data_IF_855183183374
#
_entry.id   IF_855183183374
#
_cell.length_a   1.000
_cell.length_b   1.000
_cell.length_c   1.000
_cell.angle_alpha   90.00
_cell.angle_beta   90.00
_cell.angle_gamma   90.00
#
_symmetry.space_group_name_H-M   'P 1'
#
loop_
_entity.id
_entity.type
_entity.pdbx_description
1 polymer ?
#
# COMPACT_ATOMS: atom_id res chain seq x y z
N UNK A 1 9.13 3.79 10.16
CA UNK A 1 8.45 3.25 9.00
C UNK A 1 7.08 3.97 8.65
N UNK A 2 5.97 3.75 9.52
CA UNK A 2 4.54 4.14 9.46
C UNK A 2 4.65 5.76 9.60
N UNK A 3 5.05 6.25 10.79
CA UNK A 3 4.67 7.86 11.01
C UNK A 3 5.57 8.70 9.26
N UNK A 4 7.02 8.24 9.29
CA UNK A 4 7.92 8.61 7.99
C UNK A 4 6.86 8.47 6.82
N UNK A 5 6.35 7.37 6.01
CA UNK A 5 5.28 7.37 5.11
C UNK A 5 4.07 8.25 5.47
N UNK A 6 3.55 8.52 5.95
CA UNK A 6 2.47 8.95 6.42
C UNK A 6 2.84 10.97 6.09
N UNK A 7 3.77 11.06 7.24
CA UNK A 7 4.32 12.66 7.49
C UNK A 7 5.51 13.56 6.12
N UNK A 8 5.94 12.20 5.46
CA UNK A 8 6.55 12.44 4.51
C UNK A 8 6.23 12.25 2.92
N UNK A 9 6.29 10.75 2.91
CA UNK A 9 5.91 10.45 1.52
C UNK A 9 4.47 10.74 0.98
N UNK A 10 3.22 10.93 1.79
CA UNK A 10 2.06 10.55 1.80
C UNK A 10 2.10 12.52 1.37
N UNK A 11 2.37 13.29 1.81
CA UNK A 11 3.07 14.91 1.80
C UNK A 11 3.36 14.89 0.50
N UNK A 12 4.77 14.79 0.26
CA UNK A 12 5.61 14.59 -1.02
C UNK A 12 4.68 14.15 -2.18
N UNK A 13 3.78 13.01 -2.47
CA UNK A 13 3.14 12.85 -3.45
C UNK A 13 2.02 13.19 -3.61
N UNK A 14 1.19 13.64 -2.59
CA UNK A 14 0.02 15.00 -2.36
C UNK A 14 0.47 15.76 -3.36
N UNK A 15 1.46 16.64 -2.98
CA UNK A 15 2.10 17.90 -3.30
C UNK A 15 2.55 17.68 -5.38
N UNK A 16 3.49 16.55 -5.05
CA UNK A 16 3.60 16.61 -6.94
C UNK A 16 3.14 15.69 -7.47
N UNK A 17 1.80 15.12 -7.23
CA UNK A 17 0.52 14.66 -7.85
C UNK A 17 -0.84 15.38 -8.12
N UNK A 18 -0.99 16.46 -7.40
CA UNK A 18 -2.04 17.71 -7.41
C UNK A 18 -3.11 16.87 -6.76
N UNK A 19 -3.18 16.39 -5.61
CA UNK A 19 -3.54 15.70 -4.42
C UNK A 19 -3.43 13.83 -4.97
N UNK A 20 -3.75 13.25 -3.79
CA UNK A 20 -4.18 11.80 -3.69
C UNK A 20 -4.78 11.75 -3.33
N UNK A 21 -5.26 10.50 -3.36
CA UNK A 21 -6.70 9.48 -2.53
C UNK A 21 -5.66 8.57 -2.19
N UNK A 22 -5.58 7.85 -0.55
CA UNK A 22 -5.26 6.95 0.33
C UNK A 22 -6.36 6.07 0.74
N UNK A 23 -5.91 4.90 0.67
CA UNK A 23 -6.58 3.95 1.44
C UNK A 23 -5.66 3.14 1.91
N UNK A 24 -5.68 2.62 3.29
CA UNK A 24 -4.89 1.93 3.78
C UNK A 24 -5.78 1.18 5.01
N UNK A 25 -4.93 0.02 5.52
CA UNK A 25 -5.93 -0.91 6.75
C UNK A 25 -4.62 -2.29 6.97
N UNK A 26 -5.35 -2.93 7.66
CA UNK A 26 -4.48 -4.04 8.37
C UNK A 26 -4.65 -5.49 7.21
N UNK A 27 -3.82 -6.47 7.51
CA UNK A 27 -3.64 -7.61 6.57
C UNK A 27 -3.62 -8.76 7.74
N UNK A 28 -4.32 -9.92 7.66
CA UNK A 28 -4.16 -11.17 8.11
C UNK A 28 -3.79 -12.19 7.74
N UNK A 29 -2.92 -12.67 7.34
CA UNK A 29 -2.28 -13.70 6.78
C UNK A 29 -1.32 -14.72 7.62
N UNK A 30 -1.82 -15.26 8.20
CA UNK A 30 -0.79 -16.03 9.04
C UNK A 30 -0.47 -17.72 9.28
N UNK A 31 -1.08 -18.04 7.91
CA UNK A 31 -0.87 -19.21 7.13
C UNK A 31 0.06 -18.76 6.23
N UNK A 32 0.13 -17.67 5.23
CA UNK A 32 1.21 -17.35 4.49
C UNK A 32 0.52 -17.86 3.29
N UNK A 33 -0.58 -17.81 2.61
CA UNK A 33 -0.61 -18.47 1.28
C UNK A 33 -1.25 -17.20 0.56
N UNK A 34 -0.85 -15.95 0.90
CA UNK A 34 -1.09 -14.77 0.06
C UNK A 34 -2.73 -14.51 0.05
N UNK A 35 -4.03 -14.80 1.14
CA UNK A 35 -5.06 -14.98 0.66
C UNK A 35 -5.43 -14.53 2.32
N UNK A 36 -6.71 -13.89 2.61
CA UNK A 36 -7.41 -12.96 3.80
C UNK A 36 -7.52 -14.73 4.51
N UNK A 37 -7.27 -14.19 5.96
CA UNK A 37 -7.55 -15.35 6.51
C UNK A 37 -8.55 -14.98 7.30
N UNK A 38 -9.67 -16.37 7.99
CA UNK A 38 -10.52 -16.42 8.56
C UNK A 38 -10.04 -15.99 10.19
N UNK A 39 -11.06 -15.72 10.56
CA UNK A 39 -10.90 -15.45 12.27
C UNK A 39 -10.10 -16.44 13.39
N UNK A 40 -10.15 -17.70 12.98
CA UNK A 40 -9.56 -18.77 13.85
C UNK A 40 -7.60 -18.95 12.82
N UNK A 41 -7.48 -18.60 12.24
CA UNK A 41 -6.21 -18.39 11.88
C UNK A 41 -5.59 -17.80 12.42
N UNK A 42 -6.14 -16.53 13.03
CA UNK A 42 -5.19 -15.52 13.45
C UNK A 42 -4.61 -15.76 14.90
N UNK A 43 -3.24 -15.41 14.89
CA UNK A 43 -1.75 -16.33 15.95
C UNK A 43 -1.70 -15.66 17.36
N UNK A 44 -1.55 -13.82 16.78
CA UNK A 44 -1.39 -12.98 17.66
C UNK A 44 -2.55 -11.87 17.73
N UNK A 45 -2.22 -11.54 18.98
CA UNK A 45 -3.04 -10.64 19.78
C UNK A 45 -1.93 -9.81 20.79
N UNK A 46 -2.58 -8.41 21.00
CA UNK A 46 -1.81 -7.56 21.63
C UNK A 46 -1.86 -7.83 23.31
N UNK A 47 -1.22 -7.79 24.00
CA UNK A 47 -0.98 -8.58 25.48
C UNK A 47 -2.32 -8.18 26.69
N UNK A 48 -3.01 -9.02 27.19
CA UNK A 48 -4.08 -8.47 27.75
C UNK A 48 -5.36 -8.43 27.23
N UNK A 49 -5.22 -8.24 25.65
CA UNK A 49 -6.88 -8.25 25.09
C UNK A 49 -6.63 -9.31 24.17
N UNK A 50 -7.96 -9.07 23.59
CA UNK A 50 -8.94 -9.82 22.42
C UNK A 50 -8.42 -9.19 20.68
N UNK A 51 -7.22 -8.05 20.61
CA UNK A 51 -7.51 -7.38 19.99
C UNK A 51 -5.90 -8.01 18.60
N UNK A 52 -6.42 -8.42 17.55
CA UNK A 52 -5.60 -9.15 16.57
C UNK A 52 -4.56 -8.32 16.22
N UNK A 53 -3.56 -8.54 16.33
CA UNK A 53 -2.41 -7.93 15.43
C UNK A 53 -2.13 -8.28 14.01
N UNK A 54 -1.89 -7.31 13.08
CA UNK A 54 -1.30 -7.64 11.67
C UNK A 54 -0.74 -8.31 11.57
N UNK A 55 -0.89 -9.01 10.54
CA UNK A 55 1.05 -9.23 9.91
C UNK A 55 1.20 -8.45 9.01
N UNK A 56 0.74 -7.98 8.21
CA UNK A 56 0.87 -6.47 7.30
C UNK A 56 0.41 -5.61 7.50
N UNK A 57 0.35 -4.44 6.79
CA UNK A 57 -0.42 -2.87 6.61
C UNK A 57 -0.47 -2.54 4.94
N UNK A 58 -0.88 -2.60 4.79
CA UNK A 58 -1.65 -2.29 3.17
C UNK A 58 -1.25 -0.38 2.71
N UNK A 59 -1.24 0.14 1.87
CA UNK A 59 -1.57 1.70 1.59
C UNK A 59 -1.83 1.51 0.06
N UNK A 60 -2.92 2.02 -0.18
CA UNK A 60 -3.03 2.49 -2.18
C UNK A 60 -2.73 3.85 -2.31
N UNK A 61 -2.04 4.46 -2.88
CA UNK A 61 -2.29 5.46 -3.10
C UNK A 61 -2.73 6.08 -4.55
N UNK A 62 -3.49 6.48 -5.28
CA UNK A 62 -4.33 6.95 -6.37
C UNK A 62 -3.90 8.29 -6.70
N UNK A 63 -3.53 8.65 -7.90
CA UNK A 63 -3.50 9.69 -8.48
C UNK A 63 -4.32 9.61 -10.08
N UNK A 64 -4.16 10.83 -10.11
CA UNK A 64 -4.64 11.21 -11.90
C UNK A 64 -2.99 10.92 -12.05
N UNK A 65 -2.83 10.34 -13.55
CA UNK A 65 -1.69 10.70 -14.59
C UNK A 65 -1.32 11.89 -14.57
N UNK A 66 -2.20 12.48 -15.54
CA UNK A 66 -2.15 13.96 -15.73
C UNK A 66 -2.16 14.60 -14.48
N UNK A 67 -1.12 15.33 -13.75
CA UNK A 67 -0.40 16.35 -12.81
C UNK A 67 -1.29 17.46 -12.32
N UNK A 68 -1.96 17.83 -13.46
CA UNK A 68 -3.10 19.14 -13.56
C UNK A 68 -4.08 18.79 -12.88
N UNK A 69 -4.91 17.78 -13.07
CA UNK A 69 -5.63 17.02 -12.73
C UNK A 69 -5.88 16.54 -11.35
N UNK A 70 -6.61 16.72 -10.23
CA UNK A 70 -6.79 15.64 -8.74
C UNK A 70 -7.69 14.61 -9.27
N UNK A 71 -7.09 13.55 -8.53
CA UNK A 71 -7.87 12.32 -8.79
C UNK A 71 -9.30 12.08 -8.79
N UNK A 72 -9.78 12.73 -8.05
CA UNK A 72 -11.62 12.76 -7.90
C UNK A 72 -12.25 13.56 -9.59
N UNK A 73 -11.38 13.85 -10.16
CA UNK A 73 -12.06 15.20 -11.45
C UNK A 73 -10.88 14.50 -12.47
N UNK A 74 -10.50 13.33 -12.21
CA UNK A 74 -9.47 12.91 -13.63
C UNK A 74 -10.02 11.91 -14.35
N UNK A 75 -9.86 13.00 -15.70
CA UNK A 75 -10.49 12.45 -17.33
C UNK A 75 -9.90 11.55 -17.75
N UNK A 76 -8.05 11.68 -17.31
CA UNK A 76 -7.25 10.89 -17.85
C UNK A 76 -6.78 9.72 -17.13
N UNK A 77 -5.83 8.39 -18.02
CA UNK A 77 -5.69 7.72 -16.92
C UNK A 77 -5.56 7.34 -15.61
N UNK A 78 -6.00 6.79 -14.16
CA UNK A 78 -5.62 7.09 -12.62
C UNK A 78 -4.10 6.29 -13.12
N UNK A 79 -3.37 6.86 -11.98
CA UNK A 79 -2.53 6.26 -11.31
C UNK A 79 -2.19 5.88 -10.46
N UNK A 80 -2.03 4.18 -10.27
CA UNK A 80 -1.63 3.39 -9.05
C UNK A 80 0.05 3.33 -8.04
N UNK A 81 -0.14 3.89 -6.43
CA UNK A 81 1.19 3.03 -6.17
C UNK A 81 0.50 2.40 -4.84
N UNK A 82 0.93 0.98 -4.88
CA UNK A 82 0.44 0.51 -3.29
C UNK A 82 1.65 -0.38 -3.09
N UNK A 83 1.26 -0.55 -1.56
CA UNK A 83 2.37 -1.08 -0.39
C UNK A 83 1.83 -2.19 0.36
N UNK A 84 2.48 -3.36 0.28
CA UNK A 84 2.40 -4.36 2.00
C UNK A 84 3.34 -4.63 2.44
N UNK A 85 3.08 -3.48 3.38
CA UNK A 85 4.42 -3.39 4.58
C UNK A 85 3.99 -4.46 5.50
N UNK A 86 5.10 -5.59 6.13
CA UNK A 86 5.68 -6.09 6.99
C UNK A 86 5.34 -5.67 8.47
N UNK A 87 4.54 -6.45 8.89
CA UNK A 87 4.56 -5.67 10.37
C UNK A 87 5.28 -6.63 11.27
N UNK A 88 6.23 -5.86 11.75
CA UNK A 88 7.43 -6.41 12.43
C UNK A 88 7.76 -5.39 13.94
N UNK A 89 8.46 -6.39 15.09
CA UNK A 89 8.91 -5.31 16.36
C UNK A 89 10.12 -4.91 15.91
N UNK A 90 10.65 -4.77 14.94
CA UNK A 90 12.59 -4.48 14.58
C UNK A 90 12.12 -4.13 13.11
N UNK A 91 13.31 -3.52 12.83
CA UNK A 91 13.73 -3.12 11.51
C UNK A 91 15.13 -3.89 10.80
N UNK A 92 15.04 -4.86 11.14
CA UNK A 92 15.63 -5.91 10.70
C UNK A 92 16.21 -6.05 9.26
N UNK A 93 14.90 -6.57 8.68
CA UNK A 93 15.45 -6.13 7.22
C UNK A 93 15.88 -5.10 6.43
N UNK A 94 16.07 -3.59 7.33
CA UNK A 94 16.33 -2.49 6.70
C UNK A 94 17.72 -2.56 7.75
N UNK A 95 18.73 -3.79 8.28
CA UNK A 95 19.96 -4.18 8.58
C UNK A 95 20.08 -2.96 9.97
N UNK A 96 18.75 -2.82 10.72
CA UNK A 96 18.39 -1.72 11.72
C UNK A 96 19.69 -0.36 11.25
N UNK A 97 19.57 0.06 10.44
CA UNK A 97 19.71 1.39 9.84
C UNK A 97 19.84 2.39 10.72
N UNK A 98 21.23 3.01 10.98
CA UNK A 98 21.12 4.25 11.96
C UNK A 98 21.55 5.34 10.78
N UNK A 99 20.86 5.29 9.24
CA UNK A 99 20.79 6.56 8.27
C UNK A 99 19.80 7.30 9.07
N UNK A 100 19.32 8.12 8.59
CA UNK A 100 18.43 9.27 8.09
C UNK A 100 17.39 8.73 7.26
N UNK A 101 16.05 8.75 7.73
CA UNK A 101 14.70 7.74 7.68
C UNK A 101 14.31 7.75 6.07
N UNK A 102 14.79 8.80 5.10
CA UNK A 102 14.88 9.05 3.82
C UNK A 102 15.40 7.94 2.92
N UNK A 103 16.47 7.54 3.69
CA UNK A 103 17.26 6.34 2.45
C UNK A 103 16.65 4.91 2.93
N UNK A 104 16.89 4.61 4.32
CA UNK A 104 16.09 3.07 4.03
C UNK A 104 14.76 2.54 4.34
N UNK A 105 14.08 3.44 4.49
CA UNK A 105 12.54 3.53 4.82
C UNK A 105 11.84 3.56 3.57
N UNK A 106 12.36 4.69 2.08
CA UNK A 106 12.21 4.55 0.98
C UNK A 106 12.54 3.02 0.22
N UNK A 107 13.80 2.75 0.73
CA UNK A 107 14.18 1.86 -0.11
C UNK A 107 13.76 0.05 0.46
N UNK A 108 12.89 0.22 1.53
CA UNK A 108 12.18 -0.98 2.53
C UNK A 108 10.83 -0.71 1.63
N UNK A 109 9.83 0.52 1.36
CA UNK A 109 8.72 0.63 0.84
C UNK A 109 8.84 0.58 -0.67
N UNK A 110 9.88 0.96 -1.53
CA UNK A 110 9.86 0.25 -2.80
C UNK A 110 10.14 -1.14 -3.34
N UNK A 111 10.95 -1.89 -1.79
CA UNK A 111 10.88 -3.52 -2.14
C UNK A 111 9.28 -4.44 -1.98
N UNK A 112 8.89 -3.56 -0.95
CA UNK A 112 7.17 -3.96 -0.78
C UNK A 112 6.30 -3.63 -1.60
N UNK A 113 6.70 -3.42 -2.80
CA UNK A 113 5.64 -2.90 -3.70
C UNK A 113 4.79 -3.90 -4.19
N UNK A 114 3.37 -3.65 -4.13
CA UNK A 114 2.54 -4.78 -4.80
C UNK A 114 1.45 -4.16 -5.55
N UNK A 115 1.00 -5.30 -6.47
CA UNK A 115 -0.38 -4.85 -7.13
C UNK A 115 -1.41 -4.71 -6.12
N UNK A 116 -2.63 -4.11 -6.98
CA UNK A 116 -3.45 -3.19 -5.86
C UNK A 116 -4.66 -5.24 -5.79
N UNK A 117 -4.40 -5.79 -6.51
CA UNK A 117 -5.03 -7.07 -7.10
C UNK A 117 -4.23 -7.76 -5.63
N UNK A 118 -2.98 -7.51 -5.04
CA UNK A 118 -2.28 -8.32 -4.43
C UNK A 118 -3.30 -8.26 -2.77
N UNK A 119 -3.68 -6.94 -2.20
CA UNK A 119 -4.08 -6.35 -1.65
C UNK A 119 -5.45 -6.96 -1.59
N UNK A 120 -6.28 -6.99 -2.68
CA UNK A 120 -7.64 -7.24 -2.55
C UNK A 120 -7.68 -9.00 -2.52
N UNK A 121 -6.55 -9.79 -2.51
CA UNK A 121 -6.73 -10.74 -2.31
C UNK A 121 -6.47 -11.31 -0.85
N UNK A 122 -5.46 -10.67 -0.45
CA UNK A 122 -4.87 -10.31 1.48
C UNK A 122 -6.52 -9.70 2.28
N UNK A 123 -7.02 -9.04 1.64
CA UNK A 123 -8.13 -8.37 2.05
C UNK A 123 -9.44 -8.82 1.91
N UNK A 124 -9.73 -9.63 1.10
CA UNK A 124 -10.94 -10.08 0.39
C UNK A 124 -11.65 -8.70 0.09
N UNK A 125 -11.51 -7.65 0.17
CA UNK A 125 -11.66 -6.06 -0.52
C UNK A 125 -11.33 -6.51 -2.07
N UNK A 126 -12.54 -5.13 -2.43
CA UNK A 126 -12.53 -4.90 -4.23
C UNK A 126 -12.82 -3.45 -3.80
N UNK A 127 -11.66 -3.34 -4.49
CA UNK A 127 -11.53 -1.39 -5.11
C UNK A 127 -12.05 -1.11 -6.30
N UNK A 128 -12.41 -0.23 -6.15
CA UNK A 128 -12.56 0.68 -7.59
C UNK A 128 -14.32 0.45 -8.23
N UNK A 129 -14.84 -0.22 -7.49
CA UNK A 129 -16.02 -0.74 -7.76
C UNK A 129 -17.21 0.48 -8.29
N UNK A 130 -16.88 1.79 -7.54
CA UNK A 130 -17.47 2.94 -7.90
C UNK A 130 -16.56 3.64 -9.14
N UNK A 131 -17.02 3.50 -10.44
CA UNK A 131 -16.17 4.12 -11.63
C UNK A 131 -16.87 4.38 -12.76
N UNK A 132 -16.67 5.12 -13.64
CA UNK A 132 -17.56 5.22 -14.70
C UNK A 132 -16.63 4.37 -15.94
N UNK A 133 -15.47 4.33 -15.66
CA UNK A 133 -14.39 3.87 -16.42
C UNK A 133 -14.41 2.14 -16.73
N UNK A 134 -14.58 1.98 -17.70
CA UNK A 134 -14.29 0.34 -18.44
C UNK A 134 -13.87 -0.68 -17.41
N UNK A 135 -14.46 -1.87 -17.26
CA UNK A 135 -14.11 -2.99 -16.62
C UNK A 135 -12.63 -3.44 -16.85
N UNK A 136 -11.88 -3.10 -18.20
CA UNK A 136 -10.52 -3.58 -18.63
C UNK A 136 -9.72 -2.83 -18.42
N UNK A 137 -10.14 -1.23 -17.91
CA UNK A 137 -9.03 -0.57 -17.65
C UNK A 137 -8.73 -0.33 -16.02
N UNK A 138 -10.00 -0.86 -15.24
CA UNK A 138 -9.85 -1.02 -13.91
C UNK A 138 -9.22 -2.46 -13.65
N UNK A 139 -8.99 -3.42 -14.57
CA UNK A 139 -8.60 -4.67 -14.23
C UNK A 139 -6.73 -4.71 -14.45
N UNK A 140 -6.60 -3.83 -15.53
CA UNK A 140 -5.06 -3.32 -15.98
C UNK A 140 -4.92 -3.09 -14.64
N UNK A 141 -5.72 -1.39 -14.47
CA UNK A 141 -4.75 -0.56 -12.92
C UNK A 141 -4.93 -1.35 -11.87
N UNK A 142 -5.66 -2.64 -12.05
CA UNK A 142 -5.01 -3.41 -10.55
C UNK A 142 -4.18 -4.50 -10.83
N UNK A 143 -3.80 -4.82 -11.78
CA UNK A 143 -2.32 -5.67 -12.15
C UNK A 143 -1.34 -5.00 -12.21
N UNK A 144 -1.27 -3.89 -12.22
CA UNK A 144 -0.12 -2.85 -12.29
C UNK A 144 0.61 -3.26 -11.11
N UNK A 145 2.35 -3.23 -11.70
CA UNK A 145 2.84 -3.19 -10.33
C UNK A 145 3.50 -2.31 -11.20
N UNK A 146 3.73 -1.51 -9.92
CA UNK A 146 5.18 -0.20 -10.01
C UNK A 146 6.61 -0.76 -9.64
N UNK A 147 7.36 0.14 -10.94
CA UNK A 147 8.58 -0.07 -10.73
C UNK A 147 9.56 1.12 -10.52
N UNK A 148 10.72 1.12 -9.93
CA UNK A 148 11.16 2.38 -9.65
C UNK A 148 12.47 2.47 -10.61
N UNK A 149 12.84 1.77 -11.75
CA UNK A 149 13.95 1.24 -12.83
C UNK A 149 14.14 2.51 -13.16
N UNK A 150 13.14 3.78 -13.22
CA UNK A 150 13.72 5.02 -13.71
C UNK A 150 14.24 6.36 -12.95
N UNK A 151 14.47 5.25 -11.89
CA UNK A 151 15.26 6.80 -10.33
C UNK A 151 17.04 5.22 -10.34
N UNK A 152 16.93 5.10 -10.95
CA UNK A 152 18.59 4.55 -11.20
C UNK A 152 19.37 5.26 -12.20
#
# INVERSE_FOLDING_TARGET
VWNYFQRVLVKRYATERNGVNVISGPIFDYDYDGLHDTPDKIKQFVEGSAIPVPTHYYAIITSCLDFTQPADKCDGPLSVLSYILPHRPDNDESCNSSDDESKWVEDLLKMHTARVRDIEQLTSLDFFRKTSRSYTEILSLKTYLHTFESEI
#
